data_IF_432874556366
#
_entry.id   IF_432874556366
#
_cell.length_a   1.000
_cell.length_b   1.000
_cell.length_c   1.000
_cell.angle_alpha   90.00
_cell.angle_beta   90.00
_cell.angle_gamma   90.00
#
_symmetry.space_group_name_H-M   'P 1'
#
loop_
_entity.id
_entity.type
_entity.pdbx_description
1 polymer ?
#
# COMPACT_ATOMS: atom_id res chain seq x y z
N UNK A 1 41.39 42.72 -19.67
CA UNK A 1 42.50 41.81 -19.30
C UNK A 1 41.87 40.31 -20.50
N UNK A 2 42.87 40.23 -21.32
CA UNK A 2 42.86 38.89 -22.14
C UNK A 2 41.77 38.31 -23.03
N UNK A 3 41.97 38.64 -23.70
CA UNK A 3 41.64 37.91 -25.14
C UNK A 3 42.72 36.70 -25.63
N UNK A 4 42.64 35.33 -26.40
CA UNK A 4 43.36 34.93 -27.10
C UNK A 4 42.98 33.42 -27.57
N UNK A 5 41.95 33.25 -28.80
CA UNK A 5 42.50 33.37 -30.33
C UNK A 5 43.43 31.72 -30.51
N UNK A 6 42.46 31.12 -31.33
CA UNK A 6 43.69 29.95 -31.51
C UNK A 6 43.04 29.19 -32.82
N UNK A 7 42.56 29.31 -33.72
CA UNK A 7 42.40 28.88 -35.33
C UNK A 7 43.06 27.57 -35.16
N UNK A 8 42.46 26.38 -36.37
CA UNK A 8 43.79 25.13 -36.79
C UNK A 8 42.37 24.56 -38.03
N UNK A 9 42.01 25.22 -39.08
CA UNK A 9 41.83 24.73 -40.19
C UNK A 9 42.72 23.40 -40.53
N UNK A 10 41.96 22.39 -41.59
CA UNK A 10 42.10 21.49 -41.70
C UNK A 10 41.24 20.74 -42.73
N UNK A 11 41.43 21.33 -44.09
CA UNK A 11 40.51 20.54 -45.45
C UNK A 11 41.12 19.15 -45.44
N UNK A 12 40.03 18.69 -46.30
CA UNK A 12 40.36 17.07 -46.75
C UNK A 12 39.52 16.95 -47.35
N UNK A 13 39.32 17.38 -48.53
CA UNK A 13 38.37 16.46 -49.97
C UNK A 13 38.73 15.12 -50.01
N UNK A 14 37.29 14.54 -50.66
CA UNK A 14 37.10 14.10 -52.01
C UNK A 14 36.33 12.55 -51.58
N UNK A 15 35.76 12.45 -52.41
CA UNK A 15 35.73 11.06 -53.37
C UNK A 15 34.22 10.19 -53.35
N UNK A 16 33.24 10.12 -53.96
CA UNK A 16 32.43 10.04 -55.37
C UNK A 16 32.93 8.55 -55.00
N UNK A 17 32.30 7.31 -55.21
CA UNK A 17 30.71 7.77 -56.01
C UNK A 17 30.04 6.35 -56.13
N UNK A 18 28.69 6.80 -56.48
CA UNK A 18 27.78 5.95 -57.62
C UNK A 18 28.01 4.20 -57.63
N UNK A 19 26.61 3.51 -57.14
CA UNK A 19 26.63 1.75 -57.42
C UNK A 19 26.13 2.21 -59.03
N UNK A 20 26.57 1.98 -59.90
CA UNK A 20 25.98 1.93 -61.27
C UNK A 20 26.31 0.31 -61.36
N UNK A 21 24.67 -0.03 -61.92
CA UNK A 21 24.68 -1.23 -62.17
C UNK A 21 25.17 -1.89 -63.67
N UNK A 22 26.10 -1.81 -63.97
CA UNK A 22 26.59 -2.14 -65.26
C UNK A 22 26.69 -3.84 -65.42
N UNK A 23 25.68 -4.58 -65.66
CA UNK A 23 25.15 -5.34 -67.02
C UNK A 23 25.49 -5.53 -67.69
N UNK A 24 26.81 -6.00 -68.27
CA UNK A 24 27.96 -5.82 -69.54
C UNK A 24 28.55 -7.19 -69.29
N UNK A 25 27.64 -7.87 -70.68
CA UNK A 25 28.50 -8.62 -71.26
C UNK A 25 29.73 -8.61 -72.10
N UNK A 26 30.93 -8.92 -71.70
CA UNK A 26 31.63 -9.05 -72.46
C UNK A 26 32.41 -10.60 -73.07
N UNK A 27 32.74 -10.55 -74.00
CA UNK A 27 32.81 -12.30 -74.62
C UNK A 27 34.65 -11.41 -74.58
N UNK A 28 35.37 -12.83 -74.60
CA UNK A 28 36.60 -12.98 -75.23
C UNK A 28 38.17 -12.13 -75.14
N UNK A 29 38.84 -12.25 -73.90
CA UNK A 29 40.16 -11.92 -74.54
C UNK A 29 40.71 -12.75 -73.38
N UNK A 30 41.89 -13.43 -73.81
CA UNK A 30 43.29 -13.87 -73.08
C UNK A 30 44.18 -13.08 -72.50
N UNK A 31 43.59 -13.41 -71.28
CA UNK A 31 44.46 -12.53 -69.82
C UNK A 31 44.97 -13.41 -68.60
N UNK A 32 45.66 -15.24 -69.28
CA UNK A 32 46.06 -15.83 -68.36
C UNK A 32 47.22 -15.40 -67.23
N UNK A 33 47.40 -13.91 -67.03
CA UNK A 33 48.96 -13.91 -66.22
C UNK A 33 48.52 -12.75 -65.67
N UNK A 34 47.81 -12.53 -64.50
CA UNK A 34 47.74 -12.00 -63.47
C UNK A 34 46.64 -11.79 -62.55
N UNK A 35 46.62 -12.56 -61.52
CA UNK A 35 45.45 -12.74 -60.56
C UNK A 35 44.20 -13.22 -60.75
N UNK A 36 44.09 -13.35 -62.08
CA UNK A 36 43.04 -14.84 -62.17
C UNK A 36 42.99 -16.06 -61.41
N UNK A 37 41.79 -16.20 -60.51
CA UNK A 37 41.67 -17.28 -59.70
C UNK A 37 41.91 -18.73 -60.93
N UNK A 38 43.13 -19.57 -60.84
CA UNK A 38 43.47 -20.72 -61.58
C UNK A 38 42.48 -21.75 -61.25
N UNK A 39 41.21 -21.94 -62.44
CA UNK A 39 40.60 -23.26 -62.32
C UNK A 39 41.34 -24.55 -62.79
N UNK A 40 40.61 -25.53 -62.47
CA UNK A 40 40.95 -27.05 -62.74
C UNK A 40 41.13 -26.84 -64.59
N UNK A 41 40.31 -26.33 -65.23
CA UNK A 41 40.62 -26.37 -66.61
C UNK A 41 41.41 -25.79 -67.10
N UNK A 42 41.68 -24.40 -66.62
CA UNK A 42 42.62 -23.25 -66.81
C UNK A 42 44.03 -23.93 -67.23
N UNK A 43 44.34 -25.22 -65.79
CA UNK A 43 45.69 -25.63 -65.71
C UNK A 43 45.47 -26.38 -66.63
N UNK A 44 44.44 -27.78 -66.99
CA UNK A 44 44.29 -28.61 -68.01
C UNK A 44 44.89 -27.90 -69.51
N UNK A 45 44.02 -27.00 -69.61
CA UNK A 45 44.52 -26.46 -71.22
C UNK A 45 45.58 -25.16 -71.43
N UNK A 46 46.33 -25.55 -70.54
CA UNK A 46 47.91 -24.87 -69.98
C UNK A 46 48.57 -25.04 -71.41
N UNK A 47 49.14 -24.52 -72.09
CA UNK A 47 50.26 -24.88 -73.13
C UNK A 47 51.16 -24.13 -72.87
N UNK A 48 52.92 -24.84 -72.94
CA UNK A 48 53.61 -24.57 -72.61
C UNK A 48 54.60 -24.19 -73.86
N UNK A 49 55.82 -23.74 -73.99
CA UNK A 49 56.52 -23.32 -75.04
C UNK A 49 58.02 -24.27 -74.73
N UNK A 50 58.27 -24.98 -75.55
CA UNK A 50 59.84 -25.57 -75.67
C UNK A 50 60.65 -25.05 -76.65
N UNK A 51 61.41 -25.13 -75.34
CA UNK A 51 62.60 -23.71 -75.84
C UNK A 51 64.03 -25.37 -75.98
N UNK A 52 64.37 -25.01 -77.61
CA UNK A 52 65.27 -25.78 -78.15
C UNK A 52 66.96 -25.70 -77.40
N UNK A 53 67.27 -24.93 -76.70
CA UNK A 53 68.43 -24.36 -76.41
C UNK A 53 69.42 -24.32 -75.23
N UNK A 54 68.16 -24.99 -74.16
CA UNK A 54 68.51 -24.81 -72.60
C UNK A 54 68.15 -26.12 -72.18
N UNK A 55 68.71 -26.56 -71.09
CA UNK A 55 68.09 -27.99 -70.19
C UNK A 55 66.46 -27.40 -69.97
N UNK A 56 66.21 -28.40 -70.19
CA UNK A 56 64.26 -28.37 -70.35
C UNK A 56 63.42 -29.14 -69.38
N UNK A 57 62.75 -28.74 -68.73
CA UNK A 57 61.55 -30.26 -67.94
C UNK A 57 61.33 -31.22 -68.57
N UNK A 58 61.38 -31.94 -68.46
CA UNK A 58 60.60 -33.65 -68.91
C UNK A 58 59.16 -33.25 -69.00
N UNK A 59 58.72 -33.28 -70.38
CA UNK A 59 57.42 -32.87 -70.66
C UNK A 59 56.37 -33.64 -69.77
N UNK A 60 56.74 -35.23 -69.95
CA UNK A 60 56.00 -36.50 -68.96
C UNK A 60 56.22 -35.97 -67.37
N UNK A 61 57.00 -35.14 -66.64
CA UNK A 61 57.16 -34.96 -65.70
C UNK A 61 56.14 -33.80 -65.55
N UNK A 62 56.65 -33.11 -66.41
CA UNK A 62 55.47 -31.70 -66.10
C UNK A 62 53.85 -32.19 -66.32
N UNK A 63 53.38 -33.03 -67.49
CA UNK A 63 51.84 -33.60 -67.89
C UNK A 63 51.74 -34.01 -66.38
N UNK A 64 52.56 -35.28 -65.20
CA UNK A 64 52.20 -35.95 -64.43
C UNK A 64 51.70 -34.65 -63.19
N UNK A 65 52.58 -33.39 -62.87
CA UNK A 65 52.47 -32.43 -62.11
C UNK A 65 51.31 -32.08 -62.39
N UNK A 66 51.13 -31.59 -63.08
CA UNK A 66 50.08 -30.84 -63.83
C UNK A 66 48.42 -31.63 -63.61
N UNK A 67 48.64 -32.81 -63.93
CA UNK A 67 47.13 -33.51 -63.04
C UNK A 67 47.17 -33.58 -61.82
N UNK A 68 47.79 -34.16 -60.95
CA UNK A 68 48.23 -33.84 -59.35
C UNK A 68 47.87 -32.17 -58.91
N UNK A 69 48.24 -31.23 -59.71
CA UNK A 69 47.67 -29.88 -59.61
C UNK A 69 46.02 -29.85 -59.45
N UNK A 70 45.65 -29.94 -61.34
CA UNK A 70 44.34 -30.16 -61.44
C UNK A 70 43.48 -30.47 -60.41
N UNK A 71 43.77 -32.13 -59.89
CA UNK A 71 43.40 -33.03 -58.69
C UNK A 71 43.16 -31.90 -57.63
N UNK A 72 44.27 -31.84 -57.15
CA UNK A 72 44.16 -31.34 -55.63
C UNK A 72 43.52 -29.68 -55.79
N UNK A 73 43.53 -29.05 -57.28
CA UNK A 73 42.72 -27.57 -57.21
C UNK A 73 41.62 -27.80 -56.81
N UNK A 74 40.74 -29.05 -58.00
CA UNK A 74 39.65 -29.72 -58.37
C UNK A 74 38.86 -29.39 -56.58
N UNK A 75 39.09 -30.35 -55.73
CA UNK A 75 39.16 -30.55 -54.31
C UNK A 75 39.07 -29.50 -53.42
N UNK A 76 39.94 -28.81 -53.59
CA UNK A 76 40.43 -27.39 -52.65
C UNK A 76 39.33 -26.38 -52.71
N UNK A 77 39.04 -26.48 -53.96
CA UNK A 77 37.86 -25.32 -54.48
C UNK A 77 36.08 -25.93 -54.22
N UNK A 78 36.17 -27.39 -53.99
CA UNK A 78 35.07 -28.25 -53.51
C UNK A 78 34.83 -27.66 -52.19
N UNK A 79 36.53 -28.00 -51.42
CA UNK A 79 36.13 -27.98 -49.87
C UNK A 79 36.16 -26.79 -49.36
N UNK A 80 36.59 -25.53 -50.24
CA UNK A 80 36.33 -24.34 -49.75
C UNK A 80 35.01 -24.01 -49.88
N UNK A 81 34.39 -24.24 -51.45
CA UNK A 81 32.87 -24.09 -51.40
C UNK A 81 31.94 -24.82 -50.21
N UNK A 82 32.15 -25.89 -50.00
CA UNK A 82 31.31 -26.40 -48.85
C UNK A 82 32.02 -26.11 -47.27
N UNK A 83 32.98 -25.57 -46.71
CA UNK A 83 33.30 -25.13 -45.79
C UNK A 83 32.52 -23.56 -45.63
N UNK A 84 32.33 -22.41 -47.13
CA UNK A 84 31.81 -21.70 -46.94
C UNK A 84 30.42 -21.62 -46.95
N UNK A 85 30.03 -22.35 -47.85
CA UNK A 85 28.27 -23.14 -47.33
C UNK A 85 27.92 -23.34 -45.60
N UNK A 86 29.14 -24.08 -45.09
CA UNK A 86 29.04 -24.47 -43.82
C UNK A 86 29.14 -23.08 -42.93
N UNK A 87 29.93 -22.43 -43.11
CA UNK A 87 29.95 -20.83 -42.64
C UNK A 87 29.03 -20.07 -42.85
N UNK A 88 28.31 -19.32 -43.87
CA UNK A 88 27.01 -19.42 -43.99
C UNK A 88 25.85 -19.69 -43.44
N UNK A 89 25.94 -20.81 -43.21
CA UNK A 89 24.77 -21.76 -42.44
C UNK A 89 25.00 -21.18 -41.11
N UNK A 90 26.47 -21.76 -40.09
CA UNK A 90 26.90 -21.25 -39.18
C UNK A 90 26.14 -19.97 -38.95
N UNK A 91 26.53 -18.92 -39.34
CA UNK A 91 26.24 -17.12 -39.77
C UNK A 91 24.56 -17.05 -39.53
N UNK A 92 24.18 -17.65 -40.15
CA UNK A 92 22.75 -17.85 -40.07
C UNK A 92 22.09 -18.11 -38.83
N UNK A 93 22.44 -19.70 -38.83
CA UNK A 93 21.80 -19.97 -36.70
C UNK A 93 22.65 -19.36 -35.88
N UNK A 94 23.84 -18.04 -35.77
CA UNK A 94 23.94 -17.44 -35.06
C UNK A 94 23.46 -16.13 -34.93
N UNK A 95 22.96 -15.85 -36.02
CA UNK A 95 21.42 -14.72 -36.61
C UNK A 95 20.34 -15.07 -35.81
N UNK A 96 20.20 -16.26 -36.16
CA UNK A 96 18.69 -17.11 -35.84
C UNK A 96 18.87 -16.70 -33.87
N UNK A 97 20.00 -17.45 -33.25
CA UNK A 97 20.07 -17.49 -32.19
C UNK A 97 19.95 -15.84 -31.48
N UNK A 98 20.72 -14.93 -32.03
CA UNK A 98 20.96 -13.95 -31.42
C UNK A 98 19.64 -13.23 -31.46
N UNK A 99 18.73 -12.76 -32.54
CA UNK A 99 17.71 -12.35 -32.31
C UNK A 99 16.63 -12.83 -31.71
N UNK A 100 16.17 -14.58 -31.55
CA UNK A 100 15.77 -15.08 -30.24
C UNK A 100 16.15 -14.37 -28.77
N UNK A 101 17.27 -14.39 -28.85
CA UNK A 101 17.89 -13.96 -27.17
C UNK A 101 17.36 -12.34 -27.36
N UNK A 102 17.90 -11.61 -28.40
CA UNK A 102 17.31 -10.13 -27.93
C UNK A 102 15.37 -9.90 -27.80
N UNK A 103 14.88 -10.92 -28.43
CA UNK A 103 13.55 -11.06 -28.15
C UNK A 103 12.93 -11.38 -26.79
N UNK A 104 13.78 -12.62 -26.63
CA UNK A 104 13.52 -12.82 -24.73
C UNK A 104 13.76 -11.84 -24.25
N UNK A 105 14.98 -11.31 -24.09
CA UNK A 105 14.99 -10.12 -23.53
C UNK A 105 14.20 -9.02 -23.49
N UNK A 106 13.82 -8.59 -24.79
CA UNK A 106 12.56 -7.39 -24.56
C UNK A 106 11.39 -7.88 -23.76
N UNK A 107 10.99 -9.15 -24.18
CA UNK A 107 10.06 -10.36 -23.53
C UNK A 107 10.09 -9.94 -22.01
N UNK A 108 11.38 -10.35 -21.48
CA UNK A 108 11.63 -10.11 -19.96
C UNK A 108 11.40 -8.83 -19.39
N UNK A 109 11.52 -7.74 -19.98
CA UNK A 109 11.92 -6.34 -19.55
C UNK A 109 10.24 -6.13 -19.64
N UNK A 110 9.18 -6.24 -20.84
CA UNK A 110 7.89 -5.67 -20.85
C UNK A 110 7.46 -6.60 -19.67
N UNK A 111 7.85 -7.72 -19.12
CA UNK A 111 7.10 -8.80 -18.73
C UNK A 111 7.53 -7.75 -16.85
N UNK A 112 8.76 -7.65 -16.52
CA UNK A 112 8.77 -6.83 -15.79
C UNK A 112 8.50 -5.75 -15.21
N UNK A 113 8.07 -4.63 -16.25
CA UNK A 113 7.65 -3.74 -15.90
C UNK A 113 6.29 -3.39 -16.08
N UNK A 114 5.64 -4.83 -16.78
CA UNK A 114 3.90 -4.91 -16.20
C UNK A 114 3.70 -5.60 -15.19
N UNK A 115 4.86 -6.51 -14.39
CA UNK A 115 4.98 -6.53 -13.10
C UNK A 115 4.93 -5.38 -11.99
N UNK A 116 6.24 -4.33 -11.69
CA UNK A 116 6.00 -3.31 -11.66
C UNK A 116 4.81 -2.34 -11.38
N UNK A 117 4.39 -2.15 -12.68
CA UNK A 117 2.79 -1.62 -12.89
C UNK A 117 1.93 -2.15 -11.69
N UNK A 118 1.60 -3.28 -11.89
CA UNK A 118 0.72 -4.29 -10.96
C UNK A 118 0.91 -3.76 -9.75
N UNK A 119 2.08 -3.88 -9.28
CA UNK A 119 2.35 -3.75 -7.86
C UNK A 119 2.33 -2.29 -7.09
N UNK A 120 2.37 -1.15 -8.18
CA UNK A 120 2.13 -0.02 -7.79
C UNK A 120 1.02 0.07 -7.83
N UNK A 121 0.11 -0.60 -8.46
CA UNK A 121 -1.24 -0.13 -8.69
C UNK A 121 -2.00 -0.85 -6.97
N UNK A 122 -1.38 -1.76 -6.89
CA UNK A 122 -1.93 -2.78 -5.63
C UNK A 122 -1.69 -1.97 -4.60
N UNK A 123 -0.49 -1.57 -4.60
CA UNK A 123 0.22 -0.34 -3.09
C UNK A 123 -0.64 0.88 -3.01
N UNK A 124 -1.04 1.53 -4.02
CA UNK A 124 -2.09 2.31 -4.41
C UNK A 124 -3.21 2.03 -3.36
N UNK A 125 -3.91 0.77 -4.26
CA UNK A 125 -5.30 0.46 -3.93
C UNK A 125 -5.15 0.00 -2.40
N UNK A 126 -4.35 -0.57 -1.62
CA UNK A 126 -4.00 -0.86 -0.53
C UNK A 126 -3.44 0.01 0.68
N UNK A 127 -3.23 1.16 0.33
CA UNK A 127 -3.18 2.51 0.53
C UNK A 127 -4.27 3.14 1.10
N UNK A 128 -5.48 3.53 -0.53
CA UNK A 128 -6.43 4.45 -0.24
C UNK A 128 -7.37 3.10 0.67
N UNK A 129 -7.30 1.95 0.85
CA UNK A 129 -8.35 1.11 1.19
C UNK A 129 -7.87 1.47 2.77
N UNK A 130 -6.36 1.62 3.46
CA UNK A 130 -6.40 1.92 4.95
C UNK A 130 -6.61 3.23 5.13
N UNK A 131 -6.33 4.00 4.21
CA UNK A 131 -6.54 5.75 4.53
C UNK A 131 -8.52 5.70 5.15
N UNK A 132 -9.45 4.81 3.79
CA UNK A 132 -10.66 4.68 4.40
C UNK A 132 -11.00 3.79 5.50
N UNK A 133 -10.55 2.97 5.49
CA UNK A 133 -10.32 2.24 6.98
C UNK A 133 -10.25 3.01 8.31
N UNK A 134 -9.37 3.99 8.31
CA UNK A 134 -8.99 4.82 9.28
C UNK A 134 -9.72 5.93 9.31
N UNK A 135 -10.52 6.57 8.47
CA UNK A 135 -11.52 7.59 8.27
C UNK A 135 -12.40 7.10 8.79
N UNK A 136 -13.17 5.81 8.71
CA UNK A 136 -14.09 5.18 9.55
C UNK A 136 -13.66 5.38 10.28
N UNK A 137 -13.07 4.76 11.04
CA UNK A 137 -12.46 4.41 12.89
C UNK A 137 -12.80 5.56 13.38
N UNK A 138 -12.06 7.04 12.79
CA UNK A 138 -12.33 7.80 13.87
C UNK A 138 -13.47 8.39 13.46
N UNK A 139 -14.17 8.56 12.66
CA UNK A 139 -15.66 8.90 12.67
C UNK A 139 -16.55 7.53 13.89
N UNK A 140 -16.43 6.63 13.75
CA UNK A 140 -17.19 6.01 14.62
C UNK A 140 -16.13 6.14 16.33
N UNK A 141 -15.09 6.50 16.23
CA UNK A 141 -14.72 6.61 17.66
C UNK A 141 -15.05 8.24 18.48
N UNK A 142 -15.32 9.15 17.12
CA UNK A 142 -16.16 10.37 17.60
C UNK A 142 -16.98 10.63 18.29
N UNK A 143 -18.00 9.29 17.25
CA UNK A 143 -19.50 9.09 17.38
C UNK A 143 -19.45 8.57 18.48
N UNK A 144 -18.71 7.35 19.17
CA UNK A 144 -18.78 6.54 20.41
C UNK A 144 -18.44 7.87 21.66
N UNK A 145 -17.42 8.66 21.98
CA UNK A 145 -17.08 9.89 22.44
C UNK A 145 -17.94 10.41 22.77
N UNK A 146 -18.45 10.81 21.60
CA UNK A 146 -20.27 11.90 21.55
C UNK A 146 -20.94 11.08 22.15
N UNK A 147 -21.52 10.07 22.26
CA UNK A 147 -22.38 9.32 22.63
C UNK A 147 -21.87 9.32 24.66
N UNK A 148 -20.96 8.83 24.48
CA UNK A 148 -20.36 8.45 25.96
C UNK A 148 -20.53 9.52 26.48
N UNK A 149 -19.96 11.20 26.37
CA UNK A 149 -20.20 12.70 27.00
C UNK A 149 -21.66 12.58 27.25
N UNK A 150 -22.47 12.58 26.02
CA UNK A 150 -24.27 12.51 26.60
C UNK A 150 -25.11 11.89 27.63
N UNK A 151 -24.33 10.42 27.43
CA UNK A 151 -24.71 9.67 28.61
C UNK A 151 -24.00 10.13 30.01
N UNK A 152 -22.65 10.84 30.19
CA UNK A 152 -22.33 10.99 31.11
C UNK A 152 -23.17 12.48 31.62
N UNK A 153 -23.01 13.29 30.94
CA UNK A 153 -24.20 14.28 31.13
C UNK A 153 -25.13 13.93 31.67
N UNK A 154 -25.50 13.32 30.90
CA UNK A 154 -27.21 13.08 31.74
C UNK A 154 -27.33 11.88 33.04
N UNK A 155 -26.03 11.05 33.54
CA UNK A 155 -26.03 10.50 34.28
C UNK A 155 -25.72 11.51 35.69
N UNK A 156 -24.95 12.87 35.46
CA UNK A 156 -24.05 13.78 36.38
C UNK A 156 -25.73 14.44 36.72
N UNK A 157 -26.26 14.75 35.70
CA UNK A 157 -27.25 15.88 36.11
C UNK A 157 -28.31 15.18 36.50
N UNK A 158 -29.02 13.92 36.34
CA UNK A 158 -30.23 12.95 36.77
C UNK A 158 -29.70 13.03 38.36
N UNK A 159 -28.18 12.42 38.98
CA UNK A 159 -27.64 13.00 40.40
C UNK A 159 -28.01 13.66 41.00
N UNK A 160 -27.87 14.93 40.50
CA UNK A 160 -27.57 16.46 40.40
C UNK A 160 -29.24 16.47 41.32
N UNK A 161 -30.38 16.19 40.22
CA UNK A 161 -31.42 16.57 40.18
C UNK A 161 -31.99 15.36 41.90
N UNK A 162 -31.37 14.19 42.33
CA UNK A 162 -31.78 13.41 43.05
C UNK A 162 -31.38 14.03 44.28
N UNK A 163 -29.57 14.87 44.27
CA UNK A 163 -29.27 15.38 45.43
C UNK A 163 -30.11 16.96 45.72
N UNK A 164 -30.62 17.15 44.99
CA UNK A 164 -31.27 18.34 45.01
C UNK A 164 -32.51 18.43 45.87
N UNK A 165 -33.30 16.85 45.03
CA UNK A 165 -34.28 16.43 45.70
C UNK A 165 -34.69 16.67 47.52
N UNK A 166 -32.98 15.35 47.68
CA UNK A 166 -33.23 15.13 48.99
C UNK A 166 -32.59 16.25 49.94
N UNK A 167 -31.98 17.31 49.10
CA UNK A 167 -31.65 18.58 50.06
C UNK A 167 -33.21 19.08 50.27
N UNK A 168 -34.02 19.13 49.51
CA UNK A 168 -35.45 19.98 49.69
C UNK A 168 -36.01 18.84 50.71
N UNK A 169 -36.03 18.07 50.77
CA UNK A 169 -36.42 17.03 51.72
C UNK A 169 -35.90 17.14 53.09
N UNK A 170 -34.71 17.34 53.02
CA UNK A 170 -34.00 17.23 54.19
C UNK A 170 -34.85 19.05 55.02
N UNK A 171 -34.73 19.96 54.26
CA UNK A 171 -35.47 21.38 54.32
C UNK A 171 -36.51 21.48 54.58
N UNK A 172 -37.71 20.33 54.23
CA UNK A 172 -39.05 20.12 54.79
C UNK A 172 -38.90 19.39 55.73
N UNK A 173 -38.19 18.21 56.07
CA UNK A 173 -37.85 17.49 57.40
C UNK A 173 -38.04 18.46 58.90
N UNK A 174 -36.98 19.69 58.58
CA UNK A 174 -36.28 20.32 59.31
C UNK A 174 -37.25 21.20 60.00
N UNK A 175 -38.22 21.87 58.61
CA UNK A 175 -39.38 22.22 58.66
C UNK A 175 -40.63 22.09 59.79
N UNK A 176 -40.65 20.65 59.58
CA UNK A 176 -41.87 20.51 60.02
C UNK A 176 -41.32 19.75 61.46
N UNK A 177 -40.04 19.52 61.78
CA UNK A 177 -39.78 19.40 62.93
C UNK A 177 -39.93 20.26 63.78
N UNK A 178 -39.51 21.66 63.49
CA UNK A 178 -39.33 22.92 64.45
C UNK A 178 -40.56 23.68 64.55
N UNK A 179 -41.78 23.25 63.80
CA UNK A 179 -43.16 23.21 64.15
C UNK A 179 -43.83 22.47 64.82
N UNK A 180 -43.29 20.94 64.69
CA UNK A 180 -44.23 19.91 66.03
C UNK A 180 -43.60 20.28 66.78
N UNK A 181 -42.22 20.84 67.04
CA UNK A 181 -41.49 21.18 68.66
C UNK A 181 -42.06 22.39 68.97
N UNK A 182 -42.65 23.82 68.39
CA UNK A 182 -43.47 24.26 68.41
C UNK A 182 -44.52 24.30 69.12
N UNK A 183 -45.51 23.52 68.41
CA UNK A 183 -46.82 23.28 68.69
C UNK A 183 -46.74 22.35 69.82
N UNK A 184 -45.87 21.28 70.19
CA UNK A 184 -45.66 20.72 71.33
C UNK A 184 -45.31 21.84 72.95
N UNK A 185 -44.57 22.20 72.96
CA UNK A 185 -44.34 23.83 73.85
C UNK A 185 -45.29 24.52 73.98
N UNK A 186 -46.15 25.08 73.16
CA UNK A 186 -47.37 25.63 73.08
C UNK A 186 -48.51 25.05 73.81
N UNK A 187 -48.57 23.61 73.54
CA UNK A 187 -49.68 22.87 74.13
C UNK A 187 -49.02 22.59 75.87
N UNK A 188 -47.75 22.02 75.83
CA UNK A 188 -47.24 22.29 77.23
C UNK A 188 -47.23 23.60 77.99
N UNK A 189 -46.94 24.64 77.90
CA UNK A 189 -47.39 25.99 78.15
C UNK A 189 -48.80 26.42 78.64
N UNK A 190 -49.94 25.90 77.39
CA UNK A 190 -51.10 26.53 77.80
C UNK A 190 -51.55 25.30 78.89
N UNK A 191 -51.14 24.56 79.06
CA UNK A 191 -51.33 23.07 80.27
C UNK A 191 -51.05 23.94 81.37
N UNK A 192 -50.01 24.27 81.54
CA UNK A 192 -49.17 24.68 83.04
C UNK A 192 -49.78 26.17 83.21
N UNK A 193 -50.11 27.04 82.19
CA UNK A 193 -51.20 28.55 82.35
C UNK A 193 -52.56 27.70 82.99
N UNK A 194 -53.08 26.87 82.44
CA UNK A 194 -54.52 26.34 83.02
C UNK A 194 -54.75 25.95 84.23
N UNK A 195 -52.82 25.02 84.86
CA UNK A 195 -52.98 24.88 86.01
C UNK A 195 -52.91 25.98 86.77
N UNK A 196 -52.20 26.70 86.78
CA UNK A 196 -51.66 28.32 87.02
C UNK A 196 -52.97 28.91 87.78
N UNK A 197 -54.34 29.13 86.45
CA UNK A 197 -55.29 29.32 86.93
C UNK A 197 -55.81 29.09 87.83
N UNK A 198 -56.23 27.53 87.89
CA UNK A 198 -56.75 26.87 88.83
C UNK A 198 -55.90 26.65 90.02
N UNK A 199 -55.00 27.34 90.20
CA UNK A 199 -54.62 27.64 92.02
C UNK A 199 -54.54 29.13 92.00
N UNK A 200 -54.49 29.69 91.03
CA UNK A 200 -55.43 31.64 91.61
C UNK A 200 -56.55 31.33 91.99
N UNK A 201 -57.38 30.61 91.41
CA UNK A 201 -58.99 30.75 91.84
C UNK A 201 -59.41 29.53 92.04
N UNK A 202 -59.16 28.84 93.37
CA UNK A 202 -59.93 28.09 93.98
C UNK A 202 -61.73 28.04 93.74
N UNK A 203 -62.47 28.84 93.36
CA UNK A 203 -63.62 28.77 93.39
C UNK A 203 -64.73 28.97 92.23
N UNK A 204 -64.00 28.56 91.02
CA UNK A 204 -64.90 28.41 89.45
C UNK A 204 -64.82 26.84 89.27
N UNK A 205 -65.93 26.89 88.88
CA UNK A 205 -66.51 25.69 88.27
C UNK A 205 -65.95 25.21 87.44
N UNK A 206 -65.87 23.49 87.49
CA UNK A 206 -64.73 23.01 87.03
C UNK A 206 -65.41 22.57 84.95
N UNK A 207 -64.16 22.93 84.21
CA UNK A 207 -64.44 22.45 82.53
C UNK A 207 -64.17 21.21 82.95
N UNK A 208 -64.73 20.84 81.23
CA UNK A 208 -64.52 19.09 81.08
C UNK A 208 -63.34 18.74 80.88
N UNK A 209 -62.75 17.77 81.96
CA UNK A 209 -62.12 16.76 81.97
C UNK A 209 -60.55 17.06 80.70
N UNK A 210 -59.64 17.47 81.03
CA UNK A 210 -58.31 17.02 80.41
C UNK A 210 -58.16 15.68 79.81
N UNK A 211 -58.44 15.69 78.81
CA UNK A 211 -57.89 14.22 78.31
C UNK A 211 -57.21 14.82 77.87
N UNK A 212 -56.04 14.09 77.97
CA UNK A 212 -55.01 13.94 77.96
C UNK A 212 -54.73 13.05 76.79
N UNK A 213 -55.30 13.42 75.54
CA UNK A 213 -55.20 12.80 74.75
C UNK A 213 -53.41 12.27 74.35
N UNK A 214 -53.76 11.05 74.57
CA UNK A 214 -52.65 9.93 74.23
C UNK A 214 -51.48 10.37 74.27
N UNK A 215 -50.44 10.41 75.28
CA UNK A 215 -49.32 10.82 74.73
C UNK A 215 -49.08 9.37 73.65
N UNK A 216 -49.01 9.57 72.20
CA UNK A 216 -49.08 8.71 71.16
C UNK A 216 -47.06 8.26 71.28
N UNK A 217 -46.99 6.88 71.82
CA UNK A 217 -45.96 6.66 72.20
C UNK A 217 -44.65 7.41 71.73
N UNK A 218 -43.59 7.65 71.81
CA UNK A 218 -42.42 8.15 71.13
C UNK A 218 -42.04 6.44 70.61
N UNK A 219 -42.47 6.50 69.62
CA UNK A 219 -42.20 5.27 68.15
C UNK A 219 -40.31 6.29 67.70
N UNK A 220 -39.51 6.04 68.62
CA UNK A 220 -37.78 6.62 68.20
C UNK A 220 -37.80 5.20 66.86
N UNK A 221 -38.72 5.11 66.14
CA UNK A 221 -38.31 4.22 64.69
C UNK A 221 -37.83 5.17 63.97
N UNK A 222 -36.84 5.98 64.51
CA UNK A 222 -36.00 6.92 63.20
C UNK A 222 -35.26 5.83 62.12
N UNK A 223 -36.45 5.11 61.65
CA UNK A 223 -35.73 4.06 60.46
C UNK A 223 -37.15 4.36 59.38
N UNK A 224 -37.71 4.98 59.25
CA UNK A 224 -39.39 5.12 58.66
C UNK A 224 -39.00 6.25 57.24
N UNK A 225 -38.49 7.79 57.93
CA UNK A 225 -38.35 8.59 56.75
C UNK A 225 -36.84 8.50 56.42
N UNK A 226 -36.15 8.09 56.21
CA UNK A 226 -34.57 7.71 55.91
C UNK A 226 -34.82 6.69 55.32
N UNK A 227 -35.75 5.65 55.40
CA UNK A 227 -35.99 4.40 54.44
C UNK A 227 -36.29 4.66 53.57
N UNK A 228 -37.44 5.62 53.06
CA UNK A 228 -38.33 6.16 52.24
C UNK A 228 -37.65 6.56 51.23
N UNK A 229 -36.53 7.63 51.63
CA UNK A 229 -35.53 8.31 51.29
C UNK A 229 -33.88 7.13 50.18
N UNK A 230 -34.48 6.03 50.76
CA UNK A 230 -33.34 5.15 50.83
C UNK A 230 -33.08 4.15 49.43
N UNK A 231 -34.59 4.07 48.95
CA UNK A 231 -35.12 3.12 48.20
C UNK A 231 -35.09 3.54 46.78
N UNK A 232 -34.36 4.47 46.41
CA UNK A 232 -34.61 5.16 44.68
C UNK A 232 -33.58 4.10 44.34
N UNK A 233 -33.41 2.67 44.12
CA UNK A 233 -32.61 1.35 43.95
C UNK A 233 -32.12 2.41 41.91
N UNK A 234 -30.53 2.21 42.01
CA UNK A 234 -30.46 3.47 40.71
C UNK A 234 -30.75 2.70 39.43
N UNK A 235 -31.23 2.77 38.52
CA UNK A 235 -31.83 1.41 37.78
C UNK A 235 -30.66 1.29 37.17
N UNK A 236 -30.59 -0.49 36.68
CA UNK A 236 -29.31 -0.80 36.65
C UNK A 236 -29.30 -1.06 35.29
N UNK A 237 -28.16 -0.20 34.57
CA UNK A 237 -27.51 0.08 32.97
C UNK A 237 -26.56 -1.37 33.03
N UNK A 238 -27.59 -2.57 33.07
CA UNK A 238 -27.03 -4.00 32.91
C UNK A 238 -26.55 -3.99 31.13
N UNK A 239 -25.46 -3.58 31.30
CA UNK A 239 -24.95 -3.98 29.68
C UNK A 239 -25.41 -5.45 29.40
N UNK A 240 -26.34 -5.69 28.59
CA UNK A 240 -26.39 -6.72 27.62
C UNK A 240 -25.03 -7.28 26.11
N UNK A 241 -23.79 -7.12 26.92
CA UNK A 241 -22.97 -7.28 25.58
C UNK A 241 -23.69 -8.80 25.98
N UNK A 242 -24.43 -9.07 24.83
CA UNK A 242 -24.65 -10.78 24.45
C UNK A 242 -23.87 -10.55 22.82
N UNK A 243 -22.61 -11.46 22.83
CA UNK A 243 -21.65 -12.07 22.01
C UNK A 243 -22.57 -12.87 21.19
N UNK A 244 -22.33 -13.37 20.15
CA UNK A 244 -22.38 -15.07 19.11
C UNK A 244 -23.33 -14.48 18.03
N UNK A 245 -23.21 -14.24 17.13
CA UNK A 245 -23.57 -15.08 15.75
C UNK A 245 -23.03 -14.04 14.54
#
# INVERSE_FOLDING_TARGET
MRQVMGEGHGHGHSSVDVVESESAARGGADLHGRTGLLSPAAVRNQVFTVVRLREGYDLAEVDRFLGHVETTLSRVLRDNEELRAKQDQIEQNAQRASSLGDSAVRIVEIAQEAADRTMAMAQEEAQAVLARAREEAETVESDALGRAALLQREARDSQREVLERRVEGVHAFVAELAARLRDNLDAEMRTLHALLDELHDPGGAPPPAAQHAAADGVDVDGTAPLAALATAEPAQSGANGRAIG
#
